data_IF_653191593801
#
_entry.id   IF_653191593801
#
_cell.length_a   1.000
_cell.length_b   1.000
_cell.length_c   1.000
_cell.angle_alpha   90.00
_cell.angle_beta   90.00
_cell.angle_gamma   90.00
#
_symmetry.space_group_name_H-M   'P 1'
#
loop_
_entity.id
_entity.type
_entity.pdbx_description
1 polymer ?
#
# COMPACT_ATOMS: atom_id res chain seq x y z
N UNK A 1 48.05 20.35 43.69
CA UNK A 1 47.22 20.45 44.60
C UNK A 1 46.08 21.63 43.43
N UNK A 2 45.36 21.33 42.71
CA UNK A 2 43.91 21.89 42.27
C UNK A 2 44.49 23.05 41.49
N UNK A 3 44.37 23.70 40.10
CA UNK A 3 43.88 24.81 39.18
C UNK A 3 42.66 25.31 39.26
N UNK A 4 41.63 26.36 39.56
CA UNK A 4 40.74 27.01 39.32
C UNK A 4 40.66 28.14 38.21
N UNK A 5 40.56 28.16 36.93
CA UNK A 5 40.42 29.21 36.18
C UNK A 5 38.90 28.93 36.08
N UNK A 6 38.02 30.49 35.50
CA UNK A 6 36.65 30.89 35.57
C UNK A 6 36.12 30.48 34.03
N UNK A 7 34.95 29.54 33.96
CA UNK A 7 34.77 29.70 32.46
C UNK A 7 33.39 30.91 32.28
N UNK A 8 34.11 32.02 31.37
CA UNK A 8 32.93 33.01 31.07
C UNK A 8 33.17 32.92 29.26
N UNK A 9 31.89 32.69 29.03
CA UNK A 9 30.66 33.05 28.19
C UNK A 9 29.83 32.08 27.85
N UNK A 10 28.98 32.86 27.56
CA UNK A 10 27.25 32.59 26.84
C UNK A 10 27.45 33.02 25.63
N UNK A 11 26.71 32.02 24.96
CA UNK A 11 26.13 32.08 23.41
C UNK A 11 26.83 31.46 22.75
N UNK A 12 26.65 30.28 22.05
CA UNK A 12 26.33 29.55 20.76
C UNK A 12 25.30 28.87 20.41
N UNK A 13 23.63 28.72 20.71
CA UNK A 13 22.91 28.92 19.63
C UNK A 13 22.73 27.61 18.57
N UNK A 14 21.75 26.99 18.81
CA UNK A 14 21.22 26.09 17.49
C UNK A 14 21.97 25.23 16.68
N UNK A 15 22.09 24.14 16.63
CA UNK A 15 22.39 23.21 15.35
C UNK A 15 21.33 22.20 15.85
N UNK A 16 20.39 22.32 14.78
CA UNK A 16 19.44 21.15 14.45
C UNK A 16 20.27 20.52 13.72
N UNK A 17 21.09 19.11 14.17
CA UNK A 17 21.07 18.15 13.17
C UNK A 17 19.81 17.05 12.92
N UNK A 18 19.29 17.34 11.89
CA UNK A 18 18.39 16.43 11.11
C UNK A 18 18.47 15.23 11.84
N UNK A 19 17.82 13.98 12.18
CA UNK A 19 18.29 12.77 12.42
C UNK A 19 17.86 12.19 11.51
N UNK A 20 18.75 11.44 10.25
CA UNK A 20 18.05 11.08 8.84
C UNK A 20 17.74 9.87 10.26
N UNK A 21 16.61 9.39 10.05
CA UNK A 21 16.38 7.72 10.33
C UNK A 21 16.47 7.57 9.17
N UNK A 22 17.80 6.73 9.05
CA UNK A 22 18.73 5.40 8.09
C UNK A 22 17.27 4.15 8.54
N UNK A 23 16.62 3.98 7.69
CA UNK A 23 15.86 3.02 7.45
C UNK A 23 16.10 1.70 7.60
N UNK A 24 16.36 1.05 8.65
CA UNK A 24 17.13 -0.51 8.80
C UNK A 24 17.48 -1.18 6.89
N UNK A 25 18.13 -2.05 7.17
CA UNK A 25 18.52 -2.86 6.20
C UNK A 25 16.82 -3.59 5.31
N UNK A 26 16.49 -4.21 6.44
CA UNK A 26 15.19 -5.02 6.81
C UNK A 26 13.92 -3.95 6.67
N UNK A 27 13.07 -3.88 5.42
CA UNK A 27 11.94 -2.77 5.28
C UNK A 27 11.09 -3.88 5.50
N UNK A 28 9.93 -3.58 6.19
CA UNK A 28 8.72 -4.26 6.44
C UNK A 28 7.35 -2.68 5.69
N UNK A 29 6.71 -3.40 4.34
CA UNK A 29 5.82 -2.82 4.37
C UNK A 29 4.54 -3.62 4.21
N UNK A 30 3.27 -2.82 4.38
CA UNK A 30 2.03 -3.60 4.71
C UNK A 30 1.00 -2.58 3.86
N UNK A 31 -0.05 -3.05 3.56
CA UNK A 31 -0.49 -2.66 2.32
C UNK A 31 -2.17 -3.18 2.86
N UNK A 32 -3.17 -2.56 3.26
CA UNK A 32 -4.50 -3.06 3.70
C UNK A 32 -5.35 -1.89 3.00
N UNK A 33 -6.69 -2.07 2.90
CA UNK A 33 -8.03 -1.73 2.61
C UNK A 33 -8.49 -1.74 3.91
N UNK A 34 -8.95 -0.33 4.53
CA UNK A 34 -9.27 -0.51 6.43
C UNK A 34 -10.88 -0.17 5.79
N UNK A 35 -11.54 -0.22 4.87
CA UNK A 35 -13.15 -0.31 4.51
C UNK A 35 -13.54 1.01 5.67
N UNK A 36 -12.94 2.11 5.93
CA UNK A 36 -13.08 3.12 6.46
C UNK A 36 -12.41 3.14 7.70
N UNK A 37 -11.09 3.88 7.99
CA UNK A 37 -10.38 4.49 8.50
C UNK A 37 -10.29 4.39 9.91
N UNK A 38 -11.73 5.48 10.75
CA UNK A 38 -12.67 4.96 12.20
C UNK A 38 -12.64 4.04 12.67
N UNK A 39 -13.35 3.03 11.60
CA UNK A 39 -13.92 2.38 12.14
C UNK A 39 -12.76 0.71 12.52
N UNK A 40 -12.33 0.97 11.04
CA UNK A 40 -10.70 -0.32 11.81
C UNK A 40 -10.16 0.43 12.65
N UNK A 41 -9.77 1.70 13.05
CA UNK A 41 -9.20 1.81 14.31
C UNK A 41 -9.79 1.82 15.74
N UNK A 42 -11.06 1.81 15.49
CA UNK A 42 -11.58 1.41 17.10
C UNK A 42 -12.12 -0.16 17.09
N UNK A 43 -12.06 -0.84 16.00
CA UNK A 43 -12.02 -2.07 16.11
C UNK A 43 -10.62 -3.11 16.62
N UNK A 44 -9.92 -2.41 16.31
CA UNK A 44 -8.64 -3.37 17.18
C UNK A 44 -7.60 -3.07 15.61
N UNK A 45 -7.25 -2.58 14.77
CA UNK A 45 -6.00 -2.27 13.71
C UNK A 45 -5.28 -1.17 14.78
N UNK A 46 -5.20 -0.87 15.71
CA UNK A 46 -3.89 -0.35 16.79
C UNK A 46 -2.53 -0.98 17.23
N UNK A 47 -3.62 -2.20 17.31
CA UNK A 47 -2.80 -3.41 18.23
C UNK A 47 -2.12 -4.49 17.56
N UNK A 48 -3.07 -4.40 15.80
CA UNK A 48 -2.30 -4.78 14.79
C UNK A 48 -1.02 -3.91 14.35
N UNK A 49 -1.18 -2.88 14.45
CA UNK A 49 -0.47 -1.94 13.59
C UNK A 49 1.44 -2.28 14.83
N UNK A 50 1.14 -2.25 16.23
CA UNK A 50 1.92 -1.67 17.60
C UNK A 50 2.50 -3.27 17.64
N UNK A 51 1.81 -4.67 16.83
CA UNK A 51 2.09 -5.56 16.76
C UNK A 51 3.44 -6.13 15.79
N UNK A 52 2.78 -5.85 14.64
CA UNK A 52 3.74 -5.89 13.39
C UNK A 52 4.56 -4.63 13.17
N UNK A 53 4.53 -3.84 13.40
CA UNK A 53 5.90 -2.71 13.28
C UNK A 53 6.40 -2.39 12.20
N UNK A 54 5.06 -2.31 10.77
CA UNK A 54 6.32 -1.87 9.44
C UNK A 54 6.26 -0.80 9.38
N UNK A 55 7.36 -0.71 8.40
CA UNK A 55 8.23 0.99 8.58
C UNK A 55 7.15 1.50 7.57
N UNK A 56 6.58 0.88 6.83
CA UNK A 56 5.24 1.91 5.65
C UNK A 56 4.06 0.76 6.04
N UNK A 57 2.80 1.83 6.15
CA UNK A 57 1.92 1.16 5.68
C UNK A 57 1.10 2.09 4.65
N UNK A 58 0.41 1.22 3.41
CA UNK A 58 -0.79 1.61 2.87
C UNK A 58 -1.86 0.92 2.71
N UNK A 59 -3.05 2.54 2.86
CA UNK A 59 -4.13 2.45 3.38
C UNK A 59 -4.98 2.78 2.25
N UNK A 60 -6.55 1.74 1.82
CA UNK A 60 -6.93 1.84 1.03
C UNK A 60 -8.65 2.12 1.86
N UNK A 61 -9.10 2.45 0.79
CA UNK A 61 -11.03 3.15 1.41
C UNK A 61 -10.70 3.59 2.99
N UNK A 62 -9.58 4.41 3.04
CA UNK A 62 -9.80 5.54 4.34
C UNK A 62 -11.52 5.77 4.81
N UNK A 63 -11.83 6.41 3.79
CA UNK A 63 -13.46 7.09 3.88
C UNK A 63 -13.46 8.31 4.70
N UNK A 64 -12.36 8.92 4.99
CA UNK A 64 -12.53 10.15 5.43
C UNK A 64 -11.53 11.26 4.88
N UNK A 65 -12.33 12.49 5.24
CA UNK A 65 -11.60 13.88 4.94
C UNK A 65 -10.08 13.89 5.70
N UNK A 66 -9.29 14.17 4.43
CA UNK A 66 -7.76 14.67 5.12
C UNK A 66 -7.85 14.94 6.98
N UNK A 67 -8.32 15.56 7.39
CA UNK A 67 -8.40 16.30 8.81
C UNK A 67 -8.66 15.35 10.08
N UNK A 68 -9.75 14.28 9.36
CA UNK A 68 -10.56 13.28 10.21
C UNK A 68 -9.30 11.97 10.32
N UNK A 69 -8.71 11.88 9.15
CA UNK A 69 -7.65 10.26 8.24
C UNK A 69 -6.62 11.04 9.84
N UNK A 70 -6.22 12.52 9.40
CA UNK A 70 -4.85 12.80 10.50
C UNK A 70 -5.05 12.61 11.72
N UNK A 71 -6.19 13.38 12.56
CA UNK A 71 -7.10 13.07 13.91
C UNK A 71 -6.59 11.63 14.40
N UNK A 72 -7.59 10.79 13.01
CA UNK A 72 -7.39 9.12 13.98
C UNK A 72 -6.19 8.63 14.01
N UNK A 73 -4.88 9.08 13.01
CA UNK A 73 -3.14 8.25 13.26
C UNK A 73 -2.61 9.57 13.83
N UNK A 74 -2.56 10.26 14.15
CA UNK A 74 -1.57 11.51 14.92
C UNK A 74 -1.14 10.84 16.02
N UNK A 75 -1.07 9.78 16.71
CA UNK A 75 -0.39 9.43 18.00
C UNK A 75 0.34 7.89 17.88
N UNK A 76 0.11 7.68 16.50
CA UNK A 76 0.69 6.51 15.71
C UNK A 76 2.38 6.38 16.02
N UNK A 77 2.90 7.62 15.75
CA UNK A 77 4.50 8.29 15.42
C UNK A 77 4.59 7.61 14.06
N UNK A 78 3.77 7.45 12.86
CA UNK A 78 3.88 7.92 11.68
C UNK A 78 3.64 9.12 11.12
N UNK A 79 4.36 9.80 10.15
CA UNK A 79 3.53 10.69 9.32
C UNK A 79 2.96 9.99 8.25
N UNK A 80 1.92 10.70 8.40
CA UNK A 80 0.84 10.26 7.44
C UNK A 80 0.15 11.25 6.12
N UNK A 81 0.48 10.44 5.31
CA UNK A 81 0.39 11.70 3.53
C UNK A 81 -1.05 10.77 3.12
N UNK A 82 -2.69 11.89 3.39
CA UNK A 82 -3.41 11.15 2.92
C UNK A 82 -4.35 12.17 1.51
N UNK A 83 -4.51 11.23 0.74
CA UNK A 83 -5.34 11.96 -0.35
C UNK A 83 -6.65 10.87 -0.27
N UNK A 84 -8.07 12.21 -0.03
CA UNK A 84 -9.32 11.66 0.22
C UNK A 84 -10.13 12.05 -1.24
N UNK A 85 -11.16 11.26 -1.20
CA UNK A 85 -11.93 11.80 -1.80
C UNK A 85 -13.08 12.71 -2.43
N UNK A 86 -13.35 13.63 -3.65
CA UNK A 86 -14.95 14.76 -3.30
C UNK A 86 -15.73 13.79 -3.06
N UNK A 87 -16.19 12.74 -3.54
CA UNK A 87 -17.13 11.90 -2.64
C UNK A 87 -16.94 11.65 -1.02
N UNK A 88 -17.78 12.29 -0.45
CA UNK A 88 -17.60 12.27 0.89
C UNK A 88 -17.85 10.72 1.40
N UNK A 89 -17.13 10.07 2.27
CA UNK A 89 -17.46 8.79 2.42
C UNK A 89 -17.07 7.43 1.96
N UNK A 90 -16.46 7.47 0.64
CA UNK A 90 -16.51 6.87 -0.12
C UNK A 90 -14.61 7.40 -0.31
N UNK A 91 -14.01 5.70 -1.00
CA UNK A 91 -12.46 5.82 -1.10
C UNK A 91 -11.63 6.08 -0.42
N UNK A 92 -10.76 7.07 -0.66
CA UNK A 92 -9.16 7.45 0.45
C UNK A 92 -8.64 6.45 0.17
N UNK A 93 -6.98 7.28 0.02
CA UNK A 93 -6.21 6.35 0.30
C UNK A 93 -4.74 7.23 0.85
N UNK A 94 -3.92 6.46 1.94
CA UNK A 94 -3.11 6.80 2.52
C UNK A 94 -2.07 6.09 2.62
N UNK A 95 -0.75 6.92 3.24
CA UNK A 95 0.60 6.12 3.22
C UNK A 95 1.03 6.78 4.65
N UNK A 96 1.53 5.65 5.53
CA UNK A 96 1.98 5.86 6.94
C UNK A 96 3.16 5.63 6.31
N UNK A 97 4.34 6.80 7.28
CA UNK A 97 5.73 6.16 7.38
C UNK A 97 6.13 6.79 8.77
N UNK A 98 7.45 6.63 9.07
CA UNK A 98 7.76 6.79 10.08
C UNK A 98 9.18 8.01 9.98
N UNK A 99 9.05 8.58 8.43
CA UNK A 99 9.67 9.35 7.89
C UNK A 99 8.69 10.73 7.19
N UNK A 100 9.04 11.66 6.84
CA UNK A 100 8.87 12.50 6.02
C UNK A 100 9.52 12.18 4.67
N UNK A 101 8.35 12.01 3.49
CA UNK A 101 8.80 11.50 2.42
C UNK A 101 9.80 13.17 1.76
N UNK A 102 10.46 12.40 0.41
CA UNK A 102 10.57 13.60 -0.21
C UNK A 102 9.96 14.44 -0.79
N UNK A 103 9.32 13.95 -1.58
CA UNK A 103 7.96 14.50 -2.34
C UNK A 103 6.51 13.32 -2.51
N UNK A 104 5.37 14.06 -2.42
CA UNK A 104 3.97 13.58 -2.67
C UNK A 104 3.63 14.44 -4.25
N UNK A 105 2.68 13.04 -4.46
CA UNK A 105 2.14 13.13 -5.77
C UNK A 105 0.80 12.85 -5.42
N UNK A 106 -0.58 13.08 -5.85
CA UNK A 106 -1.68 13.10 -6.09
C UNK A 106 -2.45 12.94 -7.45
N UNK A 107 -3.56 11.87 -7.32
CA UNK A 107 -4.01 11.79 -8.49
C UNK A 107 -3.39 10.82 -9.91
N UNK A 108 -4.25 10.39 -10.77
CA UNK A 108 -3.53 9.81 -11.51
C UNK A 108 -3.87 10.02 -12.97
N UNK A 109 -3.01 10.08 -14.07
CA UNK A 109 -3.08 10.88 -15.27
C UNK A 109 -3.46 12.51 -15.32
N UNK A 110 -4.09 12.88 -16.21
CA UNK A 110 -4.22 14.59 -16.45
C UNK A 110 -5.40 14.56 -17.08
N UNK A 111 -5.98 14.39 -17.05
CA UNK A 111 -7.66 14.38 -16.95
C UNK A 111 -8.78 14.81 -16.29
N UNK A 112 -7.72 15.18 -14.70
CA UNK A 112 -8.38 15.96 -13.61
C UNK A 112 -9.16 14.86 -13.22
N UNK A 113 -9.98 14.14 -13.35
CA UNK A 113 -10.80 13.37 -12.87
C UNK A 113 -10.30 12.56 -11.91
N UNK A 114 -9.21 11.75 -11.75
CA UNK A 114 -8.59 10.96 -10.82
C UNK A 114 -7.85 11.74 -9.87
N UNK A 115 -7.70 12.97 -9.99
CA UNK A 115 -7.07 14.06 -9.15
C UNK A 115 -8.19 14.26 -7.96
N UNK A 116 -9.67 14.03 -8.24
CA UNK A 116 -10.38 13.51 -7.16
C UNK A 116 -11.23 13.03 -6.51
N UNK A 117 -10.67 11.73 -7.49
CA UNK A 117 -11.29 10.44 -7.10
C UNK A 117 -11.00 9.54 -5.41
N UNK A 118 -9.61 10.31 -4.68
CA UNK A 118 -8.72 9.66 -3.88
C UNK A 118 -8.48 8.38 -4.05
N UNK A 119 -7.99 7.68 -4.83
CA UNK A 119 -7.45 6.29 -5.37
C UNK A 119 -5.88 6.17 -5.77
N UNK A 120 -5.31 7.11 -5.47
CA UNK A 120 -3.71 7.26 -6.04
C UNK A 120 -3.23 8.35 -5.24
N UNK A 121 -2.02 7.62 -4.08
CA UNK A 121 -1.00 8.97 -4.08
C UNK A 121 0.56 7.87 -4.19
N UNK A 122 1.11 8.83 -3.93
CA UNK A 122 2.48 8.19 -4.29
C UNK A 122 3.53 9.05 -3.57
N UNK A 123 4.46 8.73 -2.79
CA UNK A 123 5.29 9.09 -1.79
C UNK A 123 6.98 8.79 -1.79
N UNK A 124 8.00 9.75 -2.10
CA UNK A 124 8.75 9.41 -1.77
C UNK A 124 9.94 9.03 -1.04
N UNK A 125 10.71 8.30 -0.75
CA UNK A 125 11.45 8.10 0.26
C UNK A 125 12.72 7.20 -0.02
N UNK A 126 13.99 7.92 0.59
CA UNK A 126 15.48 7.45 0.63
C UNK A 126 15.36 6.38 1.30
N UNK A 127 15.85 5.27 0.96
CA UNK A 127 16.28 4.08 1.99
C UNK A 127 17.86 4.07 2.42
N UNK A 128 17.89 3.05 3.21
CA UNK A 128 19.45 3.40 3.91
C UNK A 128 20.76 3.18 3.19
N UNK A 129 20.26 2.36 2.47
CA UNK A 129 21.37 2.64 1.00
C UNK A 129 21.82 3.53 0.42
N UNK A 130 20.54 4.57 0.25
CA UNK A 130 20.58 5.81 -0.54
C UNK A 130 19.52 5.76 -2.12
N UNK A 131 19.20 4.92 -2.21
CA UNK A 131 18.13 5.23 -3.24
C UNK A 131 17.05 5.44 -2.92
N UNK A 132 16.33 5.69 -4.01
CA UNK A 132 14.77 6.32 -4.07
C UNK A 132 13.62 5.12 -4.20
N UNK A 133 13.04 4.80 -3.03
CA UNK A 133 11.70 4.39 -3.18
C UNK A 133 10.32 5.32 -3.59
N UNK A 134 9.95 5.35 -4.83
CA UNK A 134 8.56 5.78 -4.71
C UNK A 134 7.61 4.84 -4.31
N UNK A 135 6.72 5.08 -2.86
CA UNK A 135 5.72 3.95 -2.77
C UNK A 135 3.95 4.44 -3.14
N UNK A 136 3.88 3.89 -3.40
CA UNK A 136 2.07 4.25 -3.98
C UNK A 136 0.81 3.36 -3.10
N UNK A 137 0.17 3.94 -2.43
CA UNK A 137 -1.39 3.72 -2.28
C UNK A 137 -2.50 3.98 -3.66
N UNK A 138 -2.63 2.73 -3.58
CA UNK A 138 -3.58 2.52 -5.19
C UNK A 138 -4.81 2.04 -4.67
N UNK A 139 -5.86 2.56 -5.24
CA UNK A 139 -7.47 1.71 -4.59
C UNK A 139 -8.08 1.96 -5.97
N UNK A 140 -7.94 0.74 -7.06
CA UNK A 140 -8.89 0.48 -8.41
C UNK A 140 -10.15 0.45 -7.66
N UNK A 141 -10.84 0.89 -8.79
CA UNK A 141 -12.51 0.63 -9.05
C UNK A 141 -13.09 -0.75 -8.42
N UNK A 142 -14.09 -0.59 -7.78
CA UNK A 142 -14.32 -2.22 -7.65
C UNK A 142 -14.99 -2.81 -9.11
N UNK A 143 -15.90 -1.94 -9.50
CA UNK A 143 -16.41 -2.33 -10.59
C UNK A 143 -17.87 -3.02 -11.10
N UNK A 144 -18.35 -2.88 -12.02
CA UNK A 144 -19.73 -3.61 -12.16
C UNK A 144 -19.53 -3.56 -13.85
N UNK A 145 -19.60 -5.29 -13.89
CA UNK A 145 -19.55 -5.27 -15.49
C UNK A 145 -21.16 -4.82 -16.16
N UNK A 146 -21.05 -4.33 -17.28
CA UNK A 146 -21.72 -3.48 -18.27
C UNK A 146 -22.33 -2.66 -17.83
N UNK A 147 -21.65 -1.56 -17.27
CA UNK A 147 -22.02 -0.11 -16.37
C UNK A 147 -20.87 0.69 -16.37
N UNK A 148 -21.09 2.15 -16.09
CA UNK A 148 -19.71 3.01 -16.26
C UNK A 148 -19.06 2.81 -15.36
N UNK A 149 -19.34 2.39 -13.93
CA UNK A 149 -18.24 1.99 -13.06
C UNK A 149 -17.30 0.55 -13.10
N UNK A 150 -17.56 0.49 -14.40
CA UNK A 150 -16.77 -0.67 -15.43
C UNK A 150 -15.79 0.54 -16.18
N UNK A 151 -16.48 0.77 -16.68
CA UNK A 151 -15.41 1.85 -17.52
C UNK A 151 -14.41 2.94 -17.02
N UNK A 152 -14.76 3.17 -15.75
CA UNK A 152 -13.97 3.86 -14.89
C UNK A 152 -12.91 3.35 -14.40
N UNK A 153 -13.31 2.05 -14.02
CA UNK A 153 -12.33 0.58 -13.81
C UNK A 153 -11.28 0.73 -14.82
N UNK A 154 -11.67 0.46 -16.36
CA UNK A 154 -10.68 0.41 -17.30
C UNK A 154 -9.86 2.05 -17.66
N UNK A 155 -10.59 2.51 -17.76
CA UNK A 155 -9.91 4.10 -17.59
C UNK A 155 -8.81 4.31 -16.38
N UNK A 156 -9.01 3.66 -15.30
CA UNK A 156 -7.94 3.36 -14.30
C UNK A 156 -7.03 2.69 -14.61
N UNK A 157 -7.00 1.75 -14.87
CA UNK A 157 -6.17 0.62 -15.31
C UNK A 157 -4.89 0.88 -16.63
N UNK A 158 -6.02 1.75 -17.54
CA UNK A 158 -5.10 2.38 -18.57
C UNK A 158 -4.59 3.79 -17.95
N UNK A 159 -4.29 4.27 -17.27
CA UNK A 159 -3.60 5.38 -16.66
C UNK A 159 -2.25 4.34 -15.83
N UNK A 160 -2.69 3.45 -14.87
CA UNK A 160 -1.80 2.92 -14.23
C UNK A 160 -0.48 2.29 -15.65
N UNK A 161 -1.63 1.63 -16.60
CA UNK A 161 -0.17 1.58 -17.77
C UNK A 161 0.64 2.23 -18.48
N UNK A 162 0.20 3.84 -18.13
CA UNK A 162 0.96 4.92 -18.60
C UNK A 162 1.75 5.52 -17.37
N UNK A 163 1.21 5.11 -16.26
CA UNK A 163 2.15 5.39 -15.23
C UNK A 163 3.50 4.90 -14.89
N UNK A 164 3.37 3.52 -14.95
CA UNK A 164 3.88 2.43 -14.36
C UNK A 164 5.42 2.78 -15.07
N UNK A 165 5.32 2.67 -15.94
CA UNK A 165 7.28 2.95 -16.83
C UNK A 165 7.51 4.05 -16.87
N UNK A 166 6.98 5.45 -16.03
CA UNK A 166 7.33 6.72 -15.75
C UNK A 166 7.79 6.79 -14.29
N UNK A 167 7.37 6.03 -14.03
CA UNK A 167 7.90 5.82 -11.95
C UNK A 167 8.89 5.09 -12.06
N UNK A 168 9.24 4.12 -12.81
CA UNK A 168 10.48 3.21 -13.09
C UNK A 168 11.49 4.28 -13.49
N UNK A 169 11.09 5.27 -14.38
CA UNK A 169 12.12 6.12 -14.92
C UNK A 169 12.97 7.06 -13.81
N UNK A 170 11.91 7.41 -12.89
CA UNK A 170 12.63 8.30 -11.58
C UNK A 170 12.57 7.91 -10.69
N UNK A 171 12.59 6.69 -10.15
CA UNK A 171 12.93 6.13 -8.79
C UNK A 171 13.99 4.86 -9.40
N UNK A 172 14.54 4.29 -8.21
CA UNK A 172 15.45 3.60 -8.37
C UNK A 172 14.66 1.97 -7.80
N UNK A 173 13.51 2.41 -7.04
CA UNK A 173 12.39 1.57 -6.64
C UNK A 173 11.17 1.96 -6.41
N UNK A 174 10.26 1.12 -7.29
CA UNK A 174 8.84 1.44 -7.21
C UNK A 174 7.98 -0.01 -6.54
N UNK A 175 7.38 0.76 -5.46
CA UNK A 175 6.14 -0.25 -5.28
C UNK A 175 4.72 0.21 -5.12
N UNK A 176 4.06 -0.31 -5.91
CA UNK A 176 2.55 -0.21 -6.33
C UNK A 176 1.74 -1.03 -5.05
N UNK A 177 1.15 -0.37 -4.48
CA UNK A 177 0.16 -1.26 -3.39
C UNK A 177 -0.79 -0.94 -3.39
N UNK A 178 -1.86 -1.76 -3.03
CA UNK A 178 -3.18 -1.82 -2.12
C UNK A 178 -4.21 -2.87 -3.30
N UNK A 179 -5.21 -2.30 -2.58
CA UNK A 179 -6.91 -3.29 -3.39
C UNK A 179 -7.08 -2.71 -4.65
N UNK A 180 -6.22 -3.40 -5.42
CA UNK A 180 -6.94 -3.51 -7.02
C UNK A 180 -7.56 -4.07 -7.59
N UNK A 181 -8.72 -4.43 -6.65
CA UNK A 181 -10.24 -5.06 -7.54
C UNK A 181 -10.01 -6.09 -8.47
N UNK A 182 -8.87 -6.71 -8.42
CA UNK A 182 -9.01 -7.95 -9.68
C UNK A 182 -8.18 -9.40 -9.31
N UNK A 183 -8.56 -10.33 -9.52
CA UNK A 183 -7.99 -11.67 -9.26
C UNK A 183 -7.04 -11.82 -10.43
N UNK A 184 -5.51 -12.07 -10.36
CA UNK A 184 -5.12 -12.36 -11.90
C UNK A 184 -5.61 -13.34 -11.95
N UNK A 185 -5.46 -14.75 -11.74
CA UNK A 185 -5.37 -15.73 -12.25
C UNK A 185 -6.67 -17.09 -11.37
N UNK A 186 -6.45 -17.75 -12.07
CA UNK A 186 -7.80 -18.72 -11.02
C UNK A 186 -7.31 -19.40 -10.05
N UNK A 187 -6.24 -19.25 -9.42
CA UNK A 187 -5.67 -19.51 -8.09
C UNK A 187 -6.26 -18.13 -7.36
N UNK A 188 -5.91 -17.07 -7.71
CA UNK A 188 -6.65 -15.71 -7.18
C UNK A 188 -7.97 -15.95 -6.48
N UNK A 189 -8.70 -16.77 -7.01
CA UNK A 189 -10.06 -16.73 -6.66
C UNK A 189 -11.13 -18.11 -6.15
N UNK A 190 -11.12 -18.71 -5.23
CA UNK A 190 -11.74 -19.74 -4.62
C UNK A 190 -12.78 -19.95 -5.29
N UNK A 191 -13.65 -19.28 -5.96
CA UNK A 191 -14.74 -19.76 -6.68
C UNK A 191 -15.04 -19.36 -8.12
N UNK A 192 -13.68 -19.30 -9.04
CA UNK A 192 -13.48 -18.59 -9.89
C UNK A 192 -14.13 -19.09 -11.28
N UNK A 193 -14.77 -19.93 -11.09
CA UNK A 193 -15.62 -20.49 -12.56
C UNK A 193 -16.85 -19.97 -12.55
N UNK A 194 -17.72 -19.49 -11.26
CA UNK A 194 -18.94 -18.74 -11.06
C UNK A 194 -18.56 -17.39 -11.53
N UNK A 195 -17.48 -16.95 -11.67
CA UNK A 195 -17.17 -15.13 -11.25
C UNK A 195 -16.58 -14.60 -12.48
N UNK A 196 -16.31 -15.96 -13.56
CA UNK A 196 -15.42 -15.94 -14.69
C UNK A 196 -15.97 -14.03 -15.69
N UNK A 197 -18.04 -14.00 -14.99
CA UNK A 197 -18.29 -12.94 -16.03
C UNK A 197 -18.71 -11.84 -14.43
N UNK A 198 -18.09 -11.85 -13.91
CA UNK A 198 -18.28 -10.51 -12.51
C UNK A 198 -17.10 -9.61 -12.76
N UNK A 199 -17.52 -8.18 -12.28
CA UNK A 199 -15.66 -7.90 -12.03
C UNK A 199 -15.11 -7.58 -11.11
N UNK A 200 -13.89 -7.64 -11.04
CA UNK A 200 -12.67 -8.45 -10.52
C UNK A 200 -12.11 -9.71 -11.31
N UNK A 201 -12.79 -10.62 -11.89
CA UNK A 201 -12.53 -11.69 -12.70
C UNK A 201 -12.91 -11.65 -14.07
N UNK A 202 -12.79 -10.45 -14.54
CA UNK A 202 -13.02 -10.64 -16.30
C UNK A 202 -11.97 -11.09 -17.07
N UNK A 203 -11.91 -11.32 -18.23
CA UNK A 203 -11.48 -11.92 -18.86
C UNK A 203 -10.23 -10.66 -19.30
N UNK A 204 -10.94 -9.12 -19.57
CA UNK A 204 -10.33 -8.17 -19.69
C UNK A 204 -9.54 -7.54 -18.96
N UNK A 205 -9.88 -7.64 -17.55
CA UNK A 205 -9.59 -6.92 -16.41
C UNK A 205 -7.58 -7.68 -15.94
N UNK A 206 -8.16 -9.18 -16.08
CA UNK A 206 -6.58 -9.93 -15.68
C UNK A 206 -6.15 -9.49 -17.17
N UNK A 207 -6.32 -9.02 -18.29
CA UNK A 207 -5.23 -8.49 -19.53
C UNK A 207 -4.57 -7.79 -18.58
N UNK A 208 -4.85 -6.57 -18.20
CA UNK A 208 -4.36 -5.71 -17.75
C UNK A 208 -2.89 -6.19 -16.72
N UNK A 209 -3.76 -6.93 -15.82
CA UNK A 209 -2.50 -7.79 -15.17
C UNK A 209 -1.12 -8.82 -15.73
N UNK A 210 -2.09 -9.35 -16.77
CA UNK A 210 -0.78 -9.43 -18.15
C UNK A 210 -0.11 -8.91 -18.13
N UNK A 211 -0.15 -7.70 -18.95
CA UNK A 211 0.59 -6.83 -19.35
C UNK A 211 1.70 -5.67 -17.92
N UNK A 212 0.90 -5.66 -17.05
CA UNK A 212 1.79 -4.70 -16.03
C UNK A 212 2.92 -6.18 -15.07
N UNK A 213 2.89 -7.59 -15.06
CA UNK A 213 3.44 -8.32 -15.40
C UNK A 213 4.12 -8.52 -16.40
N UNK A 214 3.99 -8.50 -17.45
CA UNK A 214 4.76 -9.67 -18.57
C UNK A 214 5.13 -7.81 -19.62
N UNK A 215 5.06 -7.39 -20.78
CA UNK A 215 5.24 -5.72 -21.28
C UNK A 215 5.78 -4.84 -20.54
N UNK A 216 5.29 -4.67 -19.24
CA UNK A 216 6.02 -3.18 -18.08
C UNK A 216 6.76 -3.45 -17.43
N UNK A 217 6.75 -5.51 -16.77
CA UNK A 217 8.00 -5.84 -16.39
C UNK A 217 7.73 -5.61 -14.70
N UNK A 218 6.85 -5.25 -14.15
CA UNK A 218 6.40 -5.26 -12.65
C UNK A 218 6.42 -6.27 -12.27
N UNK A 219 6.22 -6.49 -11.23
CA UNK A 219 6.62 -7.95 -10.18
C UNK A 219 5.22 -8.03 -9.33
N UNK A 220 4.62 -9.29 -9.13
CA UNK A 220 4.01 -9.48 -8.25
C UNK A 220 4.61 -10.15 -7.03
N UNK A 221 4.92 -9.24 -6.02
CA UNK A 221 5.79 -9.83 -4.87
C UNK A 221 5.31 -11.09 -3.73
N UNK A 222 3.80 -10.96 -3.94
CA UNK A 222 3.03 -11.76 -3.00
C UNK A 222 2.95 -13.38 -3.69
N UNK A 223 2.92 -12.81 -5.49
CA UNK A 223 2.86 -14.69 -6.03
C UNK A 223 3.79 -14.88 -6.41
N UNK A 224 5.32 -14.30 -6.59
CA UNK A 224 6.73 -14.72 -6.74
C UNK A 224 6.85 -15.46 -5.32
N UNK A 225 6.65 -14.95 -4.02
CA UNK A 225 7.03 -15.83 -2.82
C UNK A 225 6.28 -17.01 -2.13
N UNK A 226 4.80 -16.73 -2.67
CA UNK A 226 4.06 -17.82 -2.41
C UNK A 226 3.47 -19.01 -3.53
N UNK A 227 4.68 -19.11 -4.56
CA UNK A 227 4.84 -19.97 -5.55
C UNK A 227 3.33 -20.09 -6.11
N UNK A 228 2.84 -21.35 -6.73
CA UNK A 228 1.55 -22.03 -7.82
C UNK A 228 0.53 -22.77 -6.70
N UNK A 229 0.72 -21.82 -5.85
CA UNK A 229 -0.57 -22.29 -4.79
C UNK A 229 -1.80 -21.36 -5.25
N UNK A 230 -2.85 -21.91 -4.18
CA UNK A 230 -4.57 -21.34 -4.57
C UNK A 230 -4.64 -20.58 -2.90
N UNK A 231 -4.42 -19.40 -3.61
CA UNK A 231 -4.55 -18.04 -2.95
C UNK A 231 -2.84 -17.29 -2.47
N UNK A 232 -2.63 -17.03 -1.02
CA UNK A 232 -3.15 -16.68 -0.43
C UNK A 232 -4.12 -15.65 -0.50
N UNK A 233 -5.58 -15.47 -0.15
CA UNK A 233 -6.24 -14.81 -0.43
C UNK A 233 -6.13 -13.68 0.53
N UNK A 234 -6.69 -12.51 0.74
CA UNK A 234 -6.64 -11.17 1.23
C UNK A 234 -8.04 -10.32 1.79
N UNK A 235 -9.11 -10.85 0.54
CA UNK A 235 -10.89 -10.16 1.21
C UNK A 235 -11.21 -11.53 1.30
N UNK A 236 -12.39 -11.25 1.86
CA UNK A 236 -13.41 -12.33 2.44
C UNK A 236 -14.77 -11.46 2.66
N UNK A 237 -15.74 -11.58 1.99
CA UNK A 237 -16.95 -11.14 2.07
C UNK A 237 -17.23 -11.18 3.43
N UNK A 238 -17.82 -10.15 4.34
CA UNK A 238 -18.46 -10.46 5.65
C UNK A 238 -19.43 -10.84 6.12
N UNK A 239 -20.67 -11.00 4.99
CA UNK A 239 -21.52 -11.70 4.63
C UNK A 239 -21.42 -13.24 4.86
N UNK A 240 -22.10 -14.33 5.25
CA UNK A 240 -22.10 -15.68 5.58
C UNK A 240 -20.71 -16.42 6.13
N UNK A 241 -20.41 -17.59 5.20
CA UNK A 241 -19.27 -18.15 5.95
C UNK A 241 -17.85 -18.16 5.13
N UNK A 242 -18.16 -16.68 4.35
CA UNK A 242 -16.83 -16.99 3.41
C UNK A 242 -15.01 -17.02 4.16
N UNK A 243 -15.34 -16.19 4.86
CA UNK A 243 -14.14 -15.96 5.76
C UNK A 243 -13.91 -17.48 6.55
N UNK A 244 -14.89 -18.32 7.30
CA UNK A 244 -14.56 -19.45 7.66
C UNK A 244 -14.17 -20.38 6.96
N UNK A 245 -14.91 -20.52 5.66
CA UNK A 245 -14.69 -21.65 4.57
C UNK A 245 -13.57 -21.11 3.68
N UNK A 246 -12.51 -20.25 4.03
CA UNK A 246 -11.29 -19.52 2.98
C UNK A 246 -12.22 -19.70 1.97
N UNK A 247 -13.04 -19.04 0.90
CA UNK A 247 -13.87 -18.70 0.38
C UNK A 247 -13.87 -17.02 -0.10
N UNK A 248 -12.14 -17.00 -0.48
CA UNK A 248 -11.69 -15.45 -0.67
C UNK A 248 -11.32 -15.23 -2.26
N UNK A 249 -10.75 -14.16 -2.02
CA UNK A 249 -10.33 -13.02 -3.10
C UNK A 249 -9.01 -12.65 -2.82
N UNK A 250 -7.51 -12.93 -3.55
CA UNK A 250 -6.71 -12.02 -3.75
C UNK A 250 -6.90 -11.03 -4.71
N UNK A 251 -7.05 -9.30 -3.92
CA UNK A 251 -7.11 -8.31 -4.77
C UNK A 251 -6.36 -7.25 -4.27
N UNK A 252 -5.41 -7.42 -3.36
CA UNK A 252 -4.28 -6.71 -2.59
C UNK A 252 -3.01 -7.29 -3.13
N UNK A 253 -2.31 -6.68 -3.72
CA UNK A 253 -1.32 -6.52 -4.27
C UNK A 253 0.11 -5.79 -3.51
N UNK A 254 1.80 -5.75 -3.79
CA UNK A 254 2.56 -5.58 -3.73
C UNK A 254 3.01 -5.53 -4.84
N UNK A 255 2.94 -5.04 -6.24
CA UNK A 255 3.55 -4.86 -7.47
C UNK A 255 5.32 -3.75 -7.44
N UNK A 256 6.24 -4.28 -7.72
CA UNK A 256 7.15 -4.24 -7.71
C UNK A 256 8.30 -3.92 -8.56
N UNK A 257 9.18 -2.97 -8.74
CA UNK A 257 9.89 -2.96 -9.64
C UNK A 257 10.95 -4.59 -9.55
N UNK A 258 11.86 -4.72 -10.75
CA UNK A 258 12.16 -6.23 -10.47
C UNK A 258 13.76 -6.11 -9.49
N UNK A 259 14.15 -4.84 -9.66
CA UNK A 259 15.07 -4.93 -8.25
C UNK A 259 14.74 -4.79 -6.43
N UNK A 260 13.81 -4.32 -6.44
CA UNK A 260 13.07 -4.14 -5.17
C UNK A 260 12.70 -5.30 -4.77
N UNK A 261 11.91 -6.18 -6.07
CA UNK A 261 11.10 -7.77 -5.69
C UNK A 261 12.18 -8.76 -5.59
N UNK A 262 13.48 -8.38 -5.89
CA UNK A 262 14.23 -9.48 -5.80
C UNK A 262 14.82 -9.38 -4.22
N UNK A 263 14.62 -8.38 -3.37
CA UNK A 263 15.06 -8.09 -1.92
C UNK A 263 14.10 -8.67 -1.23
N UNK A 264 13.22 -8.93 -1.93
CA UNK A 264 11.48 -9.71 -1.11
C UNK A 264 11.77 -10.98 -0.60
N UNK A 265 11.80 -11.30 0.93
CA UNK A 265 12.25 -11.97 1.48
C UNK A 265 11.40 -13.22 1.98
N UNK A 266 10.02 -12.61 2.54
CA UNK A 266 8.77 -12.92 3.13
C UNK A 266 7.40 -12.29 2.54
N UNK A 267 6.27 -12.90 2.38
CA UNK A 267 4.91 -12.19 2.24
C UNK A 267 4.18 -13.22 3.17
N UNK A 268 3.05 -12.36 3.97
CA UNK A 268 2.60 -12.58 5.01
C UNK A 268 1.40 -12.26 4.77
N UNK A 269 0.03 -12.67 4.80
CA UNK A 269 -1.51 -12.39 4.36
C UNK A 269 -1.60 -12.50 6.54
N UNK A 270 -1.79 -11.30 6.71
CA UNK A 270 -2.22 -11.34 8.24
C UNK A 270 -3.87 -11.52 8.46
N UNK A 271 -4.16 -12.25 8.14
CA UNK A 271 -5.27 -13.25 8.73
C UNK A 271 -5.76 -13.27 10.20
N UNK A 272 -6.90 -12.40 10.12
CA UNK A 272 -7.32 -12.32 11.75
C UNK A 272 -7.67 -13.99 11.72
N UNK A 273 -7.60 -14.46 13.44
CA UNK A 273 -8.05 -16.09 13.78
C UNK A 273 -9.60 -16.07 13.62
N UNK A 274 -9.93 -15.11 13.74
CA UNK A 274 -11.46 -15.82 14.11
C UNK A 274 -12.39 -14.73 13.26
N UNK A 275 -13.56 -14.69 12.68
CA UNK A 275 -14.36 -14.04 11.42
C UNK A 275 -14.64 -12.07 13.03
N UNK A 276 -14.98 -12.68 14.01
CA UNK A 276 -14.99 -11.29 14.92
C UNK A 276 -14.44 -10.72 15.32
N UNK A 277 -12.63 -10.97 15.02
CA UNK A 277 -11.60 -10.33 15.31
C UNK A 277 -11.40 -9.65 14.00
N UNK A 278 -11.96 -9.37 13.06
CA UNK A 278 -11.71 -8.64 12.09
C UNK A 278 -12.39 -7.14 11.87
N UNK A 279 -11.20 -6.48 12.22
CA UNK A 279 -11.39 -4.90 11.77
C UNK A 279 -11.83 -4.38 10.27
N UNK A 280 -11.18 -5.07 9.27
CA UNK A 280 -12.04 -5.17 8.03
C UNK A 280 -12.42 -6.36 6.80
N UNK A 281 -13.20 -6.13 5.67
CA UNK A 281 -13.25 -7.38 5.03
C UNK A 281 -11.99 -7.80 4.63
N UNK A 282 -10.98 -6.93 4.44
CA UNK A 282 -9.32 -7.37 3.89
C UNK A 282 -8.55 -7.58 4.87
N UNK A 283 -7.54 -8.71 5.13
CA UNK A 283 -6.63 -8.74 5.87
C UNK A 283 -5.34 -8.30 5.30
N UNK A 284 -4.51 -7.77 5.96
CA UNK A 284 -3.11 -6.85 5.46
C UNK A 284 -2.19 -7.74 4.88
N UNK A 285 -1.56 -7.38 4.41
CA UNK A 285 -0.65 -8.27 3.10
C UNK A 285 0.60 -7.11 3.62
N UNK A 286 1.58 -8.10 3.65
CA UNK A 286 2.85 -7.69 4.62
C UNK A 286 3.87 -8.21 3.88
N UNK A 287 4.74 -7.60 3.58
CA UNK A 287 6.11 -7.99 2.81
C UNK A 287 7.31 -7.95 3.33
N UNK A 288 7.84 -8.32 3.55
CA UNK A 288 9.51 -7.87 4.47
C UNK A 288 10.70 -7.68 3.24
N UNK A 289 11.17 -6.86 2.94
CA UNK A 289 12.39 -6.64 2.05
C UNK A 289 13.90 -6.24 2.66
N UNK A 290 14.98 -7.36 2.37
CA UNK A 290 16.03 -7.15 2.74
C UNK A 290 17.18 -6.71 1.63
N UNK A 291 16.94 -4.98 1.55
CA UNK A 291 17.90 -4.11 1.33
C UNK A 291 19.27 -4.46 1.21
N UNK A 292 20.18 -4.41 0.18
CA UNK A 292 21.37 -4.49 0.35
C UNK A 292 22.16 -3.69 1.07
N UNK A 293 23.15 -3.39 1.64
CA UNK A 293 23.82 -2.23 2.63
C UNK A 293 24.09 -1.59 1.75
N UNK A 294 24.47 -0.24 2.51
CA UNK A 294 24.94 1.07 1.50
C UNK A 294 26.78 0.15 1.11
N UNK A 295 26.76 0.19 0.27
CA UNK A 295 28.33 0.08 -0.55
C UNK A 295 29.49 1.46 -0.08
N UNK A 296 29.95 0.70 0.97
CA UNK A 296 31.10 1.76 1.40
C UNK A 296 31.76 2.24 0.26
#
# INVERSE_FOLDING_TARGET
MCSFLPSLYNALSRKNSALHVIIDHMIRIASVNVNGVRAAWRKGMPTWVDAAKPDFITLQEVRAANDIAHSVLADTGYTTISHDAEAKGRAGVAVMARTEPEAVREGLGDDGYFDRAGRWVETDYRLGDGSLLTLVSAYVHSGEADTPKQDDKYRFLDRMIERMPQLAKTADHVLITGDLNVCHTERDLKNWKANRKKSGFLPEERAYFDKFFGEIGYVDVHRRLSGDVDGPYTWWSMRGKAFDNDTGWRIDYQMATPTLADAAVKATVDKADSWAERWSDHAPLVIDYDLPDVKA
#
